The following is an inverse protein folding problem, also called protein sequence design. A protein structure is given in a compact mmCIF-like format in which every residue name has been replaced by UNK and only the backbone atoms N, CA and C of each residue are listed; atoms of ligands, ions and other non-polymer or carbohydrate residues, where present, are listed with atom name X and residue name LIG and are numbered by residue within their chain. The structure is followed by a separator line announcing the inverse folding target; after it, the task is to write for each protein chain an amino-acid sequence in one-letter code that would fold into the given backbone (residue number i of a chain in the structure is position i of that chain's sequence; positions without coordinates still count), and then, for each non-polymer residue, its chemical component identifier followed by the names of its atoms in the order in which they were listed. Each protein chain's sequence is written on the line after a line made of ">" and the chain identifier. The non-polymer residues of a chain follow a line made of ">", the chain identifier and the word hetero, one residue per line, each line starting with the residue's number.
data_IF_901799284131
#
_entry.id   IF_901799284131
#
_cell.length_a   1.000
_cell.length_b   1.000
_cell.length_c   1.000
_cell.angle_alpha   90.00
_cell.angle_beta   90.00
_cell.angle_gamma   90.00
#
_symmetry.space_group_name_H-M   'P 1'
#
loop_
_entity.id
_entity.type
_entity.pdbx_description
1 polymer ?
#
# COMPACT_ATOMS: atom_id res chain seq x y z
N UNK A 1 5.91 -12.91 -82.97
CA UNK A 1 6.19 -12.73 -81.34
C UNK A 1 4.89 -12.98 -81.25
N UNK A 2 4.62 -14.32 -80.55
CA UNK A 2 3.54 -15.28 -80.60
C UNK A 2 3.22 -14.82 -79.05
N UNK A 3 2.43 -14.21 -78.40
CA UNK A 3 2.56 -14.07 -76.59
C UNK A 3 1.11 -14.80 -76.31
N UNK A 4 0.70 -16.05 -76.71
CA UNK A 4 -0.50 -16.73 -75.66
C UNK A 4 -0.04 -17.91 -75.64
N UNK A 5 0.15 -17.80 -74.02
CA UNK A 5 -0.54 -18.92 -72.70
C UNK A 5 -0.46 -18.20 -71.40
N UNK A 6 -1.28 -18.94 -70.94
CA UNK A 6 -1.90 -19.26 -69.70
C UNK A 6 -1.42 -18.02 -68.26
N UNK A 7 -2.26 -17.89 -67.48
CA UNK A 7 -3.41 -18.45 -66.67
C UNK A 7 -4.18 -17.91 -65.59
N UNK A 8 -5.25 -17.73 -65.40
CA UNK A 8 -6.66 -17.09 -64.26
C UNK A 8 -5.65 -17.45 -62.80
N UNK A 9 -5.75 -16.38 -62.03
CA UNK A 9 -6.52 -16.39 -60.64
C UNK A 9 -6.56 -15.26 -60.10
N UNK A 10 -7.67 -15.01 -59.65
CA UNK A 10 -8.28 -13.54 -58.69
C UNK A 10 -7.53 -13.88 -57.36
N UNK A 11 -6.62 -12.82 -57.14
CA UNK A 11 -7.14 -12.22 -55.70
C UNK A 11 -7.20 -10.83 -55.19
N UNK A 12 -8.91 -10.64 -55.14
CA UNK A 12 -8.47 -9.37 -54.05
C UNK A 12 -7.79 -8.82 -53.14
N UNK A 13 -7.49 -8.04 -53.23
CA UNK A 13 -6.32 -7.12 -52.25
C UNK A 13 -7.45 -6.18 -51.30
N UNK A 14 -7.44 -7.46 -50.30
CA UNK A 14 -7.98 -6.81 -48.86
C UNK A 14 -6.86 -6.02 -48.46
N UNK A 15 -6.78 -4.84 -48.35
CA UNK A 15 -5.89 -3.92 -47.74
C UNK A 15 -6.71 -4.09 -46.18
N UNK A 16 -5.96 -5.30 -45.45
CA UNK A 16 -6.36 -4.92 -43.91
C UNK A 16 -5.35 -3.89 -42.97
N UNK A 17 -6.03 -2.79 -43.41
CA UNK A 17 -5.83 -1.59 -42.42
C UNK A 17 -5.98 -2.20 -40.82
N UNK A 18 -4.42 -2.46 -40.36
CA UNK A 18 -4.41 -2.97 -38.66
C UNK A 18 -4.97 -1.41 -38.37
N UNK A 19 -5.76 -1.17 -37.59
CA UNK A 19 -6.59 -0.25 -36.37
C UNK A 19 -5.88 -1.03 -35.37
N UNK A 20 -4.93 -0.98 -35.45
CA UNK A 20 -4.47 -1.40 -33.57
C UNK A 20 -4.86 0.12 -32.66
N UNK A 21 -6.28 -0.25 -32.31
CA UNK A 21 -6.92 0.58 -31.60
C UNK A 21 -6.31 -0.03 -30.09
N UNK A 22 -4.48 0.47 -29.73
CA UNK A 22 -4.30 0.44 -28.31
C UNK A 22 -5.68 1.25 -27.64
N UNK A 23 -6.61 0.27 -27.33
CA UNK A 23 -7.60 0.56 -26.23
C UNK A 23 -6.72 1.21 -24.48
N UNK A 24 -6.40 2.48 -24.68
CA UNK A 24 -6.03 2.93 -23.48
C UNK A 24 -6.73 2.91 -22.62
N UNK A 25 -6.95 1.29 -21.70
CA UNK A 25 -7.57 1.47 -20.15
C UNK A 25 -7.33 2.53 -19.44
N UNK A 26 -7.50 3.59 -19.64
CA UNK A 26 -7.32 3.76 -18.30
C UNK A 26 -7.07 3.33 -17.23
N UNK A 27 -6.46 3.39 -16.34
CA UNK A 27 -6.05 3.12 -15.22
C UNK A 27 -7.18 3.98 -13.37
N UNK A 28 -8.13 2.90 -13.01
CA UNK A 28 -8.87 3.25 -12.19
C UNK A 28 -9.02 4.64 -11.44
N UNK A 29 -7.64 4.28 -11.17
CA UNK A 29 -6.80 5.09 -9.96
C UNK A 29 -5.44 5.38 -10.26
N UNK A 30 -4.48 6.11 -10.57
CA UNK A 30 -3.28 6.27 -10.97
C UNK A 30 -2.43 6.99 -10.13
N UNK A 31 -1.16 6.70 -9.68
CA UNK A 31 -0.02 7.30 -8.86
C UNK A 31 0.23 8.54 -9.71
N UNK A 32 -0.03 9.60 -9.48
CA UNK A 32 0.62 10.92 -10.18
C UNK A 32 2.14 11.50 -9.93
N UNK A 33 2.27 11.45 -8.11
CA UNK A 33 3.65 12.41 -7.90
C UNK A 33 3.31 11.48 -6.36
N UNK A 34 3.45 12.87 -5.55
CA UNK A 34 3.42 12.93 -4.22
C UNK A 34 2.92 13.91 -3.55
N UNK A 35 2.27 14.03 -2.06
CA UNK A 35 1.56 15.14 -1.49
C UNK A 35 2.79 15.14 -0.05
N UNK A 36 3.43 16.24 0.29
CA UNK A 36 3.66 16.43 1.34
C UNK A 36 2.93 16.64 2.72
N UNK A 37 2.76 15.99 4.07
CA UNK A 37 2.53 16.32 4.84
C UNK A 37 3.17 16.44 5.84
N UNK A 38 2.65 17.07 7.19
CA UNK A 38 3.05 17.38 8.57
C UNK A 38 2.44 16.94 9.24
N UNK A 39 3.14 15.95 10.21
CA UNK A 39 2.21 15.62 11.58
C UNK A 39 3.04 16.18 12.37
N UNK A 40 1.85 16.32 13.44
CA UNK A 40 2.18 16.29 15.36
C UNK A 40 2.67 15.25 15.86
N UNK A 41 3.74 15.33 16.21
CA UNK A 41 4.54 14.31 16.75
C UNK A 41 3.91 14.91 18.62
N UNK A 42 4.05 13.11 19.48
CA UNK A 42 4.04 13.01 20.89
C UNK A 42 5.16 13.52 21.53
N UNK A 43 5.40 13.96 22.71
CA UNK A 43 6.78 14.43 23.26
C UNK A 43 7.40 13.12 23.71
N UNK A 44 8.40 12.67 23.14
CA UNK A 44 8.95 11.74 23.76
C UNK A 44 9.82 11.68 24.96
N UNK A 45 9.14 11.05 26.26
CA UNK A 45 9.41 11.11 27.26
C UNK A 45 9.22 12.47 27.97
N UNK A 46 8.25 12.14 29.22
CA UNK A 46 8.04 13.50 30.15
C UNK A 46 9.55 13.42 31.25
N UNK A 47 10.37 13.77 30.65
CA UNK A 47 12.05 13.55 31.69
C UNK A 47 12.71 14.64 31.16
N UNK A 48 12.43 15.28 29.69
CA UNK A 48 13.23 16.69 29.55
C UNK A 48 12.44 17.92 29.40
N UNK A 49 12.43 18.50 30.07
CA UNK A 49 11.94 20.10 29.88
C UNK A 49 12.06 20.64 28.51
N UNK A 50 12.11 20.03 27.36
CA UNK A 50 12.17 20.96 26.05
C UNK A 50 10.92 20.58 25.56
N UNK A 51 9.56 21.42 25.41
CA UNK A 51 8.37 21.66 24.53
C UNK A 51 8.92 21.94 23.10
N UNK A 52 9.30 21.38 22.65
CA UNK A 52 9.97 21.59 21.36
C UNK A 52 8.92 20.01 20.38
N UNK A 53 7.57 20.56 19.92
CA UNK A 53 6.90 19.96 19.23
C UNK A 53 7.55 19.82 17.97
N UNK A 54 8.44 18.82 17.92
CA UNK A 54 9.34 17.89 16.35
C UNK A 54 8.30 17.78 15.54
N UNK A 55 7.50 18.95 14.61
CA UNK A 55 6.75 18.40 13.40
C UNK A 55 7.62 17.39 12.13
N UNK A 56 6.87 16.23 12.41
CA UNK A 56 7.53 15.22 11.64
C UNK A 56 6.90 15.44 9.56
N UNK A 57 7.81 15.78 9.07
CA UNK A 57 7.04 15.69 7.48
C UNK A 57 7.23 14.19 6.97
N UNK A 58 6.04 14.17 6.24
CA UNK A 58 5.97 12.71 5.56
C UNK A 58 5.32 13.36 3.45
N UNK A 59 5.68 12.05 2.94
CA UNK A 59 4.88 12.20 1.78
C UNK A 59 4.10 11.17 1.82
N UNK A 60 3.01 11.21 1.05
CA UNK A 60 1.84 10.68 0.61
C UNK A 60 2.05 10.38 -0.80
N UNK A 61 1.39 9.12 -1.56
CA UNK A 61 0.95 9.43 -2.89
C UNK A 61 -0.04 10.16 -3.11
N UNK A 62 0.96 10.85 -4.31
CA UNK A 62 -0.51 11.46 -5.15
C UNK A 62 -1.35 10.91 -6.05
N UNK A 63 -2.63 10.69 -6.02
CA UNK A 63 -3.71 9.91 -6.97
C UNK A 63 -4.34 10.88 -7.60
N UNK A 64 -5.03 10.87 -8.73
CA UNK A 64 -6.30 10.82 -9.92
C UNK A 64 -6.97 10.13 -9.88
N UNK A 65 -8.23 9.80 -9.83
CA UNK A 65 -9.60 8.87 -10.00
C UNK A 65 -9.67 9.26 -11.03
N UNK A 66 -10.15 8.16 -11.94
CA UNK A 66 -10.90 8.37 -13.20
C UNK A 66 -12.47 8.63 -12.70
N UNK A 67 -13.55 8.96 -13.41
CA UNK A 67 -14.68 9.58 -13.42
C UNK A 67 -15.25 8.05 -13.62
N UNK A 68 -15.72 7.28 -13.30
CA UNK A 68 -16.15 5.89 -13.38
C UNK A 68 -15.39 5.70 -11.50
N UNK A 69 -14.37 5.56 -10.78
CA UNK A 69 -13.98 5.05 -9.65
C UNK A 69 -14.62 6.68 -8.83
N UNK A 70 -15.00 7.99 -9.15
CA UNK A 70 -15.53 8.83 -8.25
C UNK A 70 -16.61 8.48 -8.32
N UNK A 71 -17.57 8.49 -9.36
CA UNK A 71 -19.04 7.92 -9.12
C UNK A 71 -19.18 6.27 -8.40
N UNK A 72 -17.88 5.52 -8.73
CA UNK A 72 -18.36 4.51 -7.41
C UNK A 72 -18.40 4.83 -5.98
N UNK A 73 -17.53 5.54 -5.64
CA UNK A 73 -17.10 5.64 -4.39
C UNK A 73 -18.17 6.43 -4.22
N UNK A 74 -19.00 7.77 -4.63
CA UNK A 74 -20.14 8.69 -4.34
C UNK A 74 -20.77 7.37 -4.12
N UNK A 75 -21.69 7.05 -4.70
CA UNK A 75 -22.58 5.82 -4.47
C UNK A 75 -22.36 4.79 -3.42
N UNK A 76 -20.94 3.88 -3.59
CA UNK A 76 -20.88 3.06 -2.01
C UNK A 76 -21.10 4.53 -0.73
N UNK A 77 -20.67 5.69 -0.43
CA UNK A 77 -20.81 6.37 0.23
C UNK A 77 -21.90 7.06 0.88
N UNK A 78 -23.17 7.12 -0.16
CA UNK A 78 -24.49 7.62 -0.14
C UNK A 78 -25.16 6.25 0.77
N UNK A 79 -24.83 4.55 0.11
CA UNK A 79 -25.17 3.50 1.19
C UNK A 79 -24.77 3.68 2.18
N UNK A 80 -23.51 4.03 2.20
CA UNK A 80 -22.94 4.09 3.58
C UNK A 80 -23.64 5.26 4.53
N UNK A 81 -24.03 5.97 4.13
CA UNK A 81 -24.66 7.28 4.71
C UNK A 81 -25.95 6.67 5.50
N UNK A 82 -27.17 6.32 4.60
CA UNK A 82 -28.23 5.74 4.59
C UNK A 82 -28.79 4.41 5.08
N UNK A 83 -27.29 3.46 5.40
CA UNK A 83 -27.66 2.67 6.86
C UNK A 83 -27.38 3.06 8.01
N UNK A 84 -27.94 3.68 9.06
CA UNK A 84 -28.17 4.26 10.20
C UNK A 84 -27.66 2.84 11.19
N UNK A 85 -27.88 1.93 10.83
CA UNK A 85 -26.77 0.93 11.71
C UNK A 85 -25.65 0.46 11.00
N UNK A 86 -24.09 0.65 11.34
CA UNK A 86 -22.82 0.17 10.93
C UNK A 86 -22.88 -1.21 9.99
N UNK A 87 -22.17 -1.11 9.27
CA UNK A 87 -22.59 -2.14 8.02
C UNK A 87 -22.29 -3.35 8.75
N UNK A 88 -23.61 -3.52 9.00
CA UNK A 88 -23.55 -4.67 10.43
C UNK A 88 -23.02 -6.34 9.52
N UNK A 89 -22.28 -6.88 9.82
CA UNK A 89 -21.57 -8.13 9.29
C UNK A 89 -22.90 -9.05 9.34
N UNK A 90 -23.69 -9.16 8.31
CA UNK A 90 -24.38 -10.15 7.80
C UNK A 90 -23.42 -11.62 7.94
N UNK A 91 -23.28 -12.06 8.63
CA UNK A 91 -22.75 -13.45 8.65
C UNK A 91 -23.62 -14.20 7.69
N UNK A 92 -23.17 -13.95 6.51
CA UNK A 92 -23.42 -15.43 5.69
C UNK A 92 -23.18 -16.37 5.98
N UNK A 93 -24.24 -17.49 6.47
CA UNK A 93 -24.28 -18.90 6.70
C UNK A 93 -23.53 -19.24 5.54
N UNK A 94 -22.53 -19.62 5.59
CA UNK A 94 -21.94 -20.55 3.80
C UNK A 94 -20.54 -21.29 4.46
N UNK A 95 -20.71 -22.54 5.30
CA UNK A 95 -19.76 -22.89 6.08
C UNK A 95 -18.75 -23.13 5.61
N UNK A 96 -17.92 -21.80 6.06
CA UNK A 96 -16.52 -21.60 6.29
C UNK A 96 -16.07 -22.39 7.91
N UNK A 97 -14.82 -23.20 7.72
CA UNK A 97 -14.46 -23.04 9.13
C UNK A 97 -14.37 -21.67 10.28
N UNK A 98 -14.58 -21.83 11.52
CA UNK A 98 -15.24 -20.49 12.42
C UNK A 98 -13.57 -19.99 11.90
N UNK A 99 -13.34 -18.59 11.68
CA UNK A 99 -12.64 -17.83 11.70
C UNK A 99 -12.97 -17.25 12.68
N UNK A 100 -11.59 -16.91 13.44
CA UNK A 100 -11.57 -16.41 14.48
C UNK A 100 -12.40 -15.04 14.91
N UNK A 101 -12.83 -14.75 16.15
CA UNK A 101 -13.15 -12.77 15.58
C UNK A 101 -11.84 -11.81 15.81
N UNK A 102 -11.08 -12.53 16.51
CA UNK A 102 -9.86 -11.82 16.29
C UNK A 102 -8.59 -12.79 16.35
N UNK A 103 -7.84 -11.74 15.62
CA UNK A 103 -6.03 -12.50 15.44
C UNK A 103 -5.42 -11.12 15.55
N UNK A 104 -4.32 -11.57 15.92
CA UNK A 104 -3.59 -10.32 16.16
C UNK A 104 -1.55 -11.12 15.93
N UNK A 105 -1.57 -10.92 14.39
CA UNK A 105 -0.27 -11.72 14.24
C UNK A 105 1.40 -11.10 14.64
N UNK A 106 1.32 -9.20 15.17
CA UNK A 106 2.35 -8.41 14.90
C UNK A 106 3.02 -8.60 13.82
N UNK A 107 3.87 -7.78 13.78
CA UNK A 107 5.13 -8.17 12.93
C UNK A 107 6.54 -8.59 13.15
N UNK A 108 6.49 -9.94 13.92
CA UNK A 108 7.68 -11.14 13.66
C UNK A 108 9.31 -10.46 13.70
N UNK A 109 8.81 -9.66 14.81
CA UNK A 109 10.15 -8.71 15.43
C UNK A 109 10.55 -8.03 14.14
N UNK A 110 9.81 -7.34 13.14
CA UNK A 110 10.23 -6.31 12.38
C UNK A 110 9.34 -5.19 12.89
N UNK A 111 11.01 -3.78 13.03
CA UNK A 111 10.51 -2.94 13.84
C UNK A 111 9.59 -2.18 13.43
N UNK A 112 8.97 -0.91 13.65
CA UNK A 112 8.43 -0.10 13.04
C UNK A 112 9.31 0.78 12.26
N UNK A 113 9.55 0.69 10.50
CA UNK A 113 10.29 1.26 9.81
C UNK A 113 9.53 2.82 9.70
N UNK A 114 10.88 3.89 9.06
CA UNK A 114 10.59 4.94 8.80
C UNK A 114 10.54 5.64 7.30
N UNK A 115 10.12 6.04 6.26
CA UNK A 115 10.28 6.31 5.24
C UNK A 115 10.68 7.67 5.07
N UNK A 116 10.40 8.28 5.98
CA UNK A 116 10.95 9.79 6.62
C UNK A 116 10.30 10.57 5.20
N UNK A 117 11.16 11.48 4.73
CA UNK A 117 10.47 12.70 3.85
C UNK A 117 9.89 11.80 2.59
N UNK A 118 10.04 10.89 2.27
CA UNK A 118 9.82 10.52 0.45
C UNK A 118 8.80 9.84 0.97
N UNK A 119 8.23 9.71 -0.77
CA UNK A 119 6.61 9.05 -1.26
C UNK A 119 7.03 7.09 -0.92
N UNK A 120 7.62 6.80 -0.53
CA UNK A 120 8.40 5.42 -0.52
C UNK A 120 7.61 4.58 0.25
N UNK A 121 6.54 5.18 0.57
CA UNK A 121 5.18 3.82 1.53
C UNK A 121 5.32 2.35 1.13
N UNK A 122 4.85 2.38 -0.12
CA UNK A 122 5.17 1.01 -0.97
C UNK A 122 6.21 0.26 -0.57
N UNK A 123 6.87 0.46 -1.10
CA UNK A 123 8.23 -0.54 -0.89
C UNK A 123 8.31 -0.55 0.46
N UNK A 124 7.78 0.49 1.51
CA UNK A 124 8.30 0.17 2.61
C UNK A 124 7.12 -0.80 4.01
N UNK A 125 6.14 -0.70 2.94
CA UNK A 125 4.95 -1.73 3.42
C UNK A 125 5.14 -3.08 2.58
N UNK A 126 5.95 -3.03 1.69
CA UNK A 126 5.87 -4.18 0.71
C UNK A 126 7.42 -4.98 1.50
N UNK A 127 8.63 -4.46 1.80
CA UNK A 127 9.70 -4.68 2.03
C UNK A 127 9.39 -5.50 3.90
N UNK A 128 7.98 -4.58 4.56
CA UNK A 128 8.05 -5.16 5.79
C UNK A 128 7.60 -6.49 5.97
N UNK A 129 6.56 -6.21 5.37
CA UNK A 129 5.37 -7.27 5.25
C UNK A 129 6.14 -9.16 4.47
N UNK A 130 6.74 -8.92 3.68
CA UNK A 130 8.04 -9.29 3.81
C UNK A 130 9.04 -10.45 4.41
N UNK A 131 9.66 -9.26 5.48
CA UNK A 131 10.62 -9.34 6.28
C UNK A 131 10.09 -10.12 7.17
N UNK A 132 8.71 -9.80 7.85
CA UNK A 132 7.72 -10.24 8.96
C UNK A 132 7.52 -11.72 8.50
N UNK A 133 6.75 -11.89 7.53
CA UNK A 133 6.53 -13.12 6.67
C UNK A 133 7.78 -14.37 6.64
N UNK A 134 9.05 -13.94 6.39
CA UNK A 134 9.97 -14.43 6.50
C UNK A 134 10.82 -14.33 8.02
N UNK A 135 9.51 -13.78 8.98
CA UNK A 135 10.74 -13.45 10.88
C UNK A 135 12.27 -13.34 10.35
N UNK A 136 12.52 -12.08 9.52
CA UNK A 136 14.21 -11.87 9.62
C UNK A 136 14.57 -10.44 9.66
N UNK A 137 13.13 -10.09 10.55
CA UNK A 137 13.65 -8.45 11.22
C UNK A 137 13.79 -7.26 10.11
N UNK A 138 14.25 -6.30 10.11
CA UNK A 138 14.70 -5.25 9.06
C UNK A 138 16.00 -5.96 8.45
N UNK A 139 15.39 -6.53 7.29
CA UNK A 139 16.22 -7.50 6.26
C UNK A 139 16.07 -6.86 5.22
N UNK A 140 15.17 -6.48 4.49
CA UNK A 140 15.51 -6.29 2.81
C UNK A 140 15.95 -4.73 3.19
N UNK A 141 16.78 -4.13 1.99
CA UNK A 141 17.03 -3.37 1.70
C UNK A 141 16.22 -2.13 0.74
N UNK A 142 15.09 -1.10 1.48
CA UNK A 142 14.54 -0.33 0.91
C UNK A 142 15.08 0.55 0.06
N UNK A 143 16.75 1.16 0.23
CA UNK A 143 17.24 1.81 -0.82
C UNK A 143 17.84 1.48 -1.50
N UNK A 144 18.20 0.38 -1.58
CA UNK A 144 19.14 -0.95 -2.62
C UNK A 144 18.28 -0.96 -3.72
N UNK A 145 16.60 -1.39 -3.46
CA UNK A 145 15.54 -1.10 -4.50
C UNK A 145 15.30 -0.22 -4.83
N UNK A 146 15.18 0.92 -4.17
CA UNK A 146 14.59 2.51 -4.42
C UNK A 146 15.43 3.11 -5.38
N UNK A 147 17.24 2.49 -5.30
CA UNK A 147 18.42 3.13 -6.21
C UNK A 147 18.08 2.26 -7.50
N UNK A 148 17.68 0.78 -7.99
CA UNK A 148 17.54 0.64 -8.47
C UNK A 148 15.89 0.77 -9.64
N UNK A 149 15.16 1.11 -8.57
CA UNK A 149 14.41 1.34 -9.47
C UNK A 149 14.35 2.96 -10.14
N UNK A 150 15.22 3.57 -9.55
CA UNK A 150 15.60 4.97 -9.97
C UNK A 150 15.82 4.69 -11.56
N UNK A 151 17.26 3.43 -11.45
CA UNK A 151 17.79 3.40 -12.41
C UNK A 151 16.73 2.85 -13.87
N UNK A 152 15.85 1.88 -13.55
CA UNK A 152 14.96 1.69 -14.05
C UNK A 152 14.05 2.94 -14.61
N UNK A 153 13.72 4.05 -14.04
CA UNK A 153 12.83 5.14 -14.25
C UNK A 153 13.67 5.83 -15.21
N UNK A 154 14.61 5.68 -15.02
CA UNK A 154 15.53 6.98 -15.87
C UNK A 154 15.83 6.32 -17.25
N UNK A 155 15.61 5.08 -17.26
CA UNK A 155 15.49 4.43 -18.58
C UNK A 155 14.24 3.46 -19.36
N UNK A 156 13.21 4.02 -18.26
CA UNK A 156 11.90 4.01 -18.88
C UNK A 156 11.57 2.60 -19.39
N UNK A 157 11.85 1.76 -18.38
CA UNK A 157 11.94 0.63 -17.40
C UNK A 157 10.79 -0.13 -16.54
N UNK A 158 9.99 1.10 -15.72
CA UNK A 158 9.38 0.95 -14.44
C UNK A 158 9.29 2.50 -13.57
N UNK A 159 8.52 2.51 -12.53
CA UNK A 159 8.53 3.63 -11.31
C UNK A 159 9.91 3.59 -10.43
N UNK A 160 10.14 4.35 -10.06
CA UNK A 160 11.48 4.09 -9.11
C UNK A 160 10.81 4.15 -7.33
N UNK A 161 9.66 3.94 -7.32
CA UNK A 161 9.27 4.35 -6.16
C UNK A 161 9.67 5.34 -4.70
N UNK A 162 10.25 6.15 -5.11
CA UNK A 162 10.88 6.90 -4.61
C UNK A 162 9.79 8.14 -4.58
N UNK A 163 8.90 8.57 -6.04
CA UNK A 163 7.32 9.29 -5.97
C UNK A 163 6.51 8.97 -5.96
N UNK A 164 6.50 7.23 -5.55
CA UNK A 164 4.83 6.88 -5.35
C UNK A 164 5.71 5.46 -6.41
N UNK A 165 4.74 4.29 -5.95
CA UNK A 165 4.71 3.37 -6.58
C UNK A 165 2.89 2.30 -6.75
N UNK A 166 3.57 1.06 -7.10
CA UNK A 166 2.37 0.21 -6.63
C UNK A 166 3.10 -1.07 -5.79
N UNK A 167 2.31 -1.87 -5.54
CA UNK A 167 2.67 -3.21 -4.85
C UNK A 167 3.41 -4.05 -6.12
N UNK A 168 2.54 -4.09 -6.75
CA UNK A 168 2.27 -5.07 -8.06
C UNK A 168 4.00 -4.41 -8.58
N UNK A 169 3.99 -3.18 -9.07
CA UNK A 169 5.25 -2.86 -9.17
C UNK A 169 6.49 -3.34 -8.83
N UNK A 170 6.74 -3.11 -7.09
CA UNK A 170 7.97 -3.36 -6.21
C UNK A 170 7.75 -4.70 -6.39
N UNK A 171 6.88 -5.53 -6.47
CA UNK A 171 6.84 -7.02 -6.10
C UNK A 171 7.45 -7.30 -7.41
N UNK A 172 7.01 -7.00 -8.82
CA UNK A 172 7.99 -7.59 -10.00
C UNK A 172 9.32 -6.76 -10.20
N UNK A 173 9.66 -5.81 -9.91
CA UNK A 173 10.72 -5.48 -9.67
C UNK A 173 12.00 -6.52 -8.60
N UNK A 174 11.07 -7.12 -7.35
CA UNK A 174 11.62 -7.91 -6.75
C UNK A 174 11.66 -9.40 -7.21
N UNK A 175 10.87 -9.85 -8.09
CA UNK A 175 10.50 -10.92 -8.29
C UNK A 175 11.73 -11.09 -10.18
N UNK A 176 12.08 -10.29 -10.59
CA UNK A 176 12.72 -10.10 -11.41
C UNK A 176 13.97 -9.96 -11.27
N UNK A 177 14.91 -8.90 -10.40
CA UNK A 177 16.23 -8.87 -9.79
C UNK A 177 16.05 -9.15 -8.40
N UNK A 178 15.30 -9.73 -7.50
CA UNK A 178 15.75 -10.35 -6.33
C UNK A 178 15.29 -9.03 -5.30
N UNK A 179 16.13 -9.46 -4.25
CA UNK A 179 16.37 -8.23 -2.53
C UNK A 179 17.63 -8.45 -2.45
N UNK A 180 18.11 -6.83 -1.98
CA UNK A 180 19.34 -7.12 -1.43
C UNK A 180 19.23 -6.88 0.11
N UNK A 181 19.96 -7.76 0.93
CA UNK A 181 19.58 -7.16 2.48
C UNK A 181 20.66 -6.33 3.05
N UNK A 182 19.88 -5.72 4.17
CA UNK A 182 20.60 -4.53 4.85
C UNK A 182 22.48 -4.97 5.26
N UNK A 183 22.46 -6.10 5.65
CA UNK A 183 23.86 -6.07 5.69
C UNK A 183 25.09 -6.01 4.38
N UNK A 184 24.22 -6.50 3.24
CA UNK A 184 25.23 -6.12 1.69
C UNK A 184 24.80 -4.43 1.57
N UNK A 185 24.26 -3.71 1.64
CA UNK A 185 23.54 -3.14 1.85
C UNK A 185 24.91 -1.96 2.60
N UNK A 186 25.10 -1.58 3.70
CA UNK A 186 25.80 -0.91 4.78
C UNK A 186 27.58 -1.73 4.20
N UNK A 187 27.74 -2.94 4.02
CA UNK A 187 28.87 -3.22 3.27
C UNK A 187 29.41 -2.56 2.20
N UNK A 188 28.57 -2.67 1.16
CA UNK A 188 28.94 -2.23 -0.02
C UNK A 188 28.28 -1.39 -0.57
N UNK A 189 27.04 -0.58 -0.10
CA UNK A 189 26.23 0.63 -0.64
C UNK A 189 25.44 0.43 -1.95
N UNK A 190 24.88 0.91 -2.11
CA UNK A 190 23.49 1.11 -3.33
C UNK A 190 23.79 2.20 -3.93
N UNK A 191 23.75 2.20 -4.97
CA UNK A 191 23.95 4.21 -5.21
C UNK A 191 25.00 5.07 -4.65
N UNK A 192 26.02 4.60 -4.52
CA UNK A 192 27.12 5.11 -3.55
C UNK A 192 26.49 5.63 -2.02
N UNK A 193 25.37 5.03 -1.93
CA UNK A 193 25.40 5.44 -0.30
C UNK A 193 25.28 3.98 0.52
N UNK A 194 25.16 4.42 1.86
CA UNK A 194 24.92 2.90 2.99
C UNK A 194 23.95 2.99 3.41
N UNK A 195 23.10 4.58 3.56
CA UNK A 195 21.85 4.44 4.56
C UNK A 195 20.98 5.29 3.96
N UNK A 196 19.79 4.89 4.06
CA UNK A 196 18.38 5.38 3.55
C UNK A 196 18.32 6.57 3.99
N UNK A 197 18.46 7.70 3.30
CA UNK A 197 18.49 9.30 3.22
C UNK A 197 17.06 9.67 4.22
N UNK A 198 16.55 9.12 5.12
CA UNK A 198 15.04 9.35 5.73
C UNK A 198 14.91 10.94 5.77
N UNK A 199 15.74 12.00 6.03
CA UNK A 199 15.30 13.26 6.01
C UNK A 199 15.94 14.23 5.28
N UNK A 200 16.65 13.36 3.95
CA UNK A 200 17.24 14.31 2.82
C UNK A 200 15.97 15.03 1.97
N UNK A 201 16.14 16.38 1.84
CA UNK A 201 14.88 17.08 0.99
C UNK A 201 14.86 16.76 -0.46
N UNK A 202 16.05 16.10 -0.83
CA UNK A 202 15.88 15.13 -2.16
C UNK A 202 15.76 14.04 -2.47
N UNK A 203 15.52 13.19 -3.50
CA UNK A 203 15.55 12.27 -3.51
C UNK A 203 17.18 12.22 -4.26
N UNK A 204 18.00 10.45 -3.57
CA UNK A 204 19.50 10.67 -4.36
C UNK A 204 19.43 10.65 -5.73
N UNK A 205 20.44 11.99 -6.48
CA UNK A 205 20.85 11.60 -7.97
C UNK A 205 21.10 9.99 -8.61
N UNK A 206 21.79 9.98 -7.57
CA UNK A 206 22.33 7.87 -8.13
C UNK A 206 21.26 7.58 -8.04
N UNK A 207 21.98 6.17 -8.70
CA UNK A 207 21.01 4.88 -9.01
C UNK A 207 21.93 3.49 -8.84
N UNK A 208 21.73 2.82 -9.03
CA UNK A 208 22.07 1.48 -9.14
C UNK A 208 21.82 0.18 -10.10
N UNK A 209 22.90 0.43 -10.95
CA UNK A 209 22.98 -0.43 -12.38
C UNK A 209 22.44 -1.76 -11.88
N UNK A 210 21.45 -2.35 -12.94
CA UNK A 210 20.48 -3.72 -12.62
C UNK A 210 22.23 -5.05 -12.04
N UNK A 211 22.94 -5.04 -13.41
CA UNK A 211 24.87 -5.79 -13.05
C UNK A 211 25.01 -5.77 -11.52
N UNK A 212 24.79 -4.00 -11.03
CA UNK A 212 25.96 -4.57 -9.43
C UNK A 212 24.58 -4.70 -8.49
N UNK A 213 22.92 -4.54 -8.52
CA UNK A 213 22.54 -5.18 -8.48
C UNK A 213 22.39 -6.69 -8.03
N UNK A 214 22.14 -7.08 -9.16
CA UNK A 214 21.99 -8.54 -9.35
C UNK A 214 23.40 -9.38 -8.91
N UNK A 215 24.63 -8.60 -8.58
CA UNK A 215 25.65 -9.29 -7.99
C UNK A 215 25.76 -9.29 -6.38
N UNK A 216 24.99 -8.69 -5.38
CA UNK A 216 24.44 -8.16 -4.32
C UNK A 216 22.91 -8.99 -3.93
N UNK A 217 22.24 -9.35 -5.34
CA UNK A 217 20.32 -9.70 -4.97
C UNK A 217 20.81 -11.20 -4.25
N UNK A 218 19.49 -11.48 -3.59
CA UNK A 218 18.83 -13.00 -3.54
C UNK A 218 17.33 -12.89 -3.52
N UNK A 219 17.20 -14.48 -4.73
CA UNK A 219 15.33 -14.55 -4.88
C UNK A 219 14.92 -15.03 -3.84
N UNK A 220 13.61 -14.53 -3.09
CA UNK A 220 12.81 -14.95 -2.00
C UNK A 220 11.22 -15.54 -2.55
N UNK A 221 11.12 -14.93 -3.76
CA UNK A 221 9.91 -15.64 -4.27
C UNK A 221 10.03 -16.71 -4.95
N UNK A 222 8.74 -17.60 -4.39
CA UNK A 222 8.56 -19.59 -4.64
C UNK A 222 9.56 -20.13 -3.62
N UNK A 223 10.47 -19.74 -3.11
CA UNK A 223 11.82 -20.04 -1.86
C UNK A 223 11.04 -20.10 -0.70
N UNK A 224 10.85 -18.51 0.07
CA UNK A 224 10.17 -18.38 1.67
C UNK A 224 9.14 -18.06 1.65
N UNK A 225 8.75 -17.43 0.28
CA UNK A 225 7.49 -16.05 0.41
C UNK A 225 7.44 -16.26 -0.74
N UNK A 226 5.47 -16.61 -1.08
CA UNK A 226 4.39 -16.51 -1.87
C UNK A 226 3.70 -15.15 -1.64
N UNK A 227 3.45 -14.42 -3.11
CA UNK A 227 2.55 -13.40 -2.83
C UNK A 227 1.59 -13.92 -4.11
N UNK A 228 0.06 -12.71 -3.40
CA UNK A 228 -1.32 -12.98 -4.61
C UNK A 228 -2.00 -12.07 -4.38
N UNK A 229 -2.30 -11.19 -5.17
CA UNK A 229 -3.11 -9.87 -5.53
C UNK A 229 -4.92 -10.95 -4.97
N UNK A 230 -5.08 -10.10 -4.17
CA UNK A 230 -6.61 -10.64 -3.47
C UNK A 230 -7.80 -9.84 -3.66
N UNK A 231 -7.04 -8.51 -4.23
CA UNK A 231 -8.12 -7.36 -4.43
C UNK A 231 -9.35 -7.23 -5.35
N UNK A 232 -10.61 -7.10 -5.37
CA UNK A 232 -11.38 -7.07 -5.87
C UNK A 232 -12.53 -5.93 -5.97
N UNK A 233 -12.20 -4.62 -7.07
CA UNK A 233 -13.23 -4.02 -6.51
C UNK A 233 -14.97 -3.91 -6.60
N UNK A 234 -15.35 -4.73 -7.19
CA UNK A 234 -16.98 -4.91 -7.14
C UNK A 234 -17.33 -5.67 -6.07
N UNK A 235 -16.47 -5.93 -5.11
CA UNK A 235 -17.08 -6.83 -3.69
C UNK A 235 -16.06 -6.80 -2.36
N UNK A 236 -16.12 -5.29 -2.01
CA UNK A 236 -15.67 -4.98 -0.71
C UNK A 236 -15.83 -6.12 0.38
N UNK A 237 -16.69 -6.49 0.51
CA UNK A 237 -16.87 -7.43 1.53
C UNK A 237 -16.25 -8.90 1.54
N UNK A 238 -16.28 -9.06 0.38
CA UNK A 238 -15.33 -10.52 0.14
C UNK A 238 -13.80 -10.16 0.16
N UNK A 239 -13.32 -8.90 0.11
CA UNK A 239 -12.02 -8.23 0.10
C UNK A 239 -11.88 -8.54 1.75
N UNK A 240 -13.01 -8.05 2.65
CA UNK A 240 -12.57 -8.02 4.11
C UNK A 240 -12.24 -9.05 4.63
N UNK A 241 -13.09 -10.43 3.85
CA UNK A 241 -13.46 -11.80 4.52
C UNK A 241 -12.06 -12.36 3.91
N UNK A 242 -11.43 -12.44 2.94
CA UNK A 242 -10.24 -12.59 2.44
C UNK A 242 -9.26 -12.31 3.20
N UNK A 243 -9.01 -11.07 3.71
CA UNK A 243 -7.95 -10.48 4.64
C UNK A 243 -8.29 -11.19 5.94
N UNK A 244 -9.38 -11.23 6.51
CA UNK A 244 -9.55 -12.20 7.74
C UNK A 244 -8.94 -13.65 7.53
N UNK A 245 -9.05 -14.40 6.26
CA UNK A 245 -8.90 -15.31 5.71
C UNK A 245 -7.57 -15.99 6.14
N UNK A 246 -6.39 -14.71 5.36
CA UNK A 246 -5.48 -14.55 5.26
C UNK A 246 -4.39 -14.57 6.97
N UNK A 247 -4.99 -13.61 7.38
CA UNK A 247 -4.57 -13.39 8.88
C UNK A 247 -4.76 -14.46 9.83
N UNK A 248 -6.07 -15.45 9.43
CA UNK A 248 -6.06 -16.80 10.12
C UNK A 248 -5.23 -17.42 10.26
N UNK A 249 -4.83 -17.39 8.83
CA UNK A 249 -4.05 -18.84 8.62
C UNK A 249 -2.97 -18.41 8.88
N UNK A 250 -2.27 -16.75 9.93
CA UNK A 250 -0.40 -16.72 9.74
C UNK A 250 -0.17 -15.76 8.53
N UNK A 251 -0.86 -15.44 7.88
CA UNK A 251 -0.06 -14.14 6.60
C UNK A 251 -0.91 -12.86 6.78
N UNK A 252 0.55 -12.19 6.41
CA UNK A 252 0.24 -10.57 6.24
C UNK A 252 -0.15 -9.96 4.93
N UNK A 253 -0.72 -8.89 5.09
CA UNK A 253 -1.18 -8.12 3.77
C UNK A 253 -0.49 -6.80 3.55
N UNK A 254 -0.46 -6.14 2.34
CA UNK A 254 -0.49 -4.93 2.32
C UNK A 254 -1.23 -4.24 1.61
N UNK A 255 -1.58 -3.15 1.55
CA UNK A 255 -2.87 -2.63 0.99
C UNK A 255 -2.67 -0.98 0.78
N UNK A 256 -3.60 -0.44 -0.45
CA UNK A 256 -3.38 0.68 -0.46
C UNK A 256 -4.69 1.11 -0.53
N UNK A 257 -4.87 2.11 -0.07
CA UNK A 257 -5.82 3.25 0.99
C UNK A 257 -5.96 4.73 0.48
N UNK A 258 -7.06 5.13 -0.09
CA UNK A 258 -7.23 6.57 -0.63
C UNK A 258 -7.13 7.04 0.83
N UNK A 259 -7.44 8.42 0.97
CA UNK A 259 -7.68 9.35 2.31
C UNK A 259 -8.15 10.75 1.80
N UNK A 260 -9.24 10.75 1.69
CA UNK A 260 -9.79 12.12 1.23
C UNK A 260 -9.39 13.31 2.33
N UNK A 261 -8.96 13.70 3.19
CA UNK A 261 -9.33 14.45 4.18
C UNK A 261 -8.09 14.27 4.88
N UNK A 262 -6.95 14.15 4.12
CA UNK A 262 -5.70 14.46 5.12
C UNK A 262 -5.20 15.51 6.21
N UNK A 263 -6.20 16.87 6.03
CA UNK A 263 -6.56 17.81 6.64
C UNK A 263 -6.62 17.61 7.94
N UNK A 264 -7.77 16.52 8.47
CA UNK A 264 -8.25 15.90 9.22
C UNK A 264 -7.46 14.93 10.38
N UNK A 265 -7.57 15.58 11.77
CA UNK A 265 -6.98 14.71 12.66
C UNK A 265 -5.36 14.23 12.52
N UNK A 266 -5.18 12.91 12.03
CA UNK A 266 -3.81 12.96 12.10
C UNK A 266 -3.91 11.87 10.50
N UNK A 267 -3.58 12.85 9.27
CA UNK A 267 -3.47 12.44 8.16
C UNK A 267 -5.13 11.11 7.99
N UNK A 268 -6.16 12.35 7.89
CA UNK A 268 -7.38 11.93 7.99
C UNK A 268 -7.87 10.58 8.82
N UNK A 269 -6.84 10.40 10.04
CA UNK A 269 -7.35 9.28 11.29
C UNK A 269 -7.69 10.21 12.07
N UNK A 270 -9.11 10.42 12.24
CA UNK A 270 -10.16 10.94 13.22
C UNK A 270 -10.68 10.36 14.09
N UNK A 271 -10.22 8.90 14.18
CA UNK A 271 -11.15 8.06 15.55
C UNK A 271 -10.09 7.83 16.63
N UNK A 272 -9.92 7.37 17.64
CA UNK A 272 -9.19 7.05 18.94
C UNK A 272 -9.62 5.32 19.20
N UNK A 273 -8.53 4.46 19.32
CA UNK A 273 -9.08 3.17 19.78
C UNK A 273 -7.61 2.81 20.93
N UNK A 274 -6.55 2.80 20.98
CA UNK A 274 -5.54 2.45 21.64
C UNK A 274 -4.92 3.78 22.47
N UNK A 275 -4.75 4.97 21.60
CA UNK A 275 -4.77 6.44 22.23
C UNK A 275 -5.16 7.02 22.49
N UNK A 276 -5.22 8.10 23.77
CA UNK A 276 -6.21 8.82 24.58
C UNK A 276 -5.88 10.24 23.94
N UNK A 277 -4.80 10.87 23.52
CA UNK A 277 -4.63 12.20 23.09
C UNK A 277 -4.35 11.98 21.37
N UNK A 278 -3.88 11.01 20.58
CA UNK A 278 -3.82 11.55 19.19
C UNK A 278 -4.59 10.66 18.99
N UNK A 279 -5.00 10.88 17.46
CA UNK A 279 -6.11 9.92 16.72
C UNK A 279 -5.06 8.90 16.23
N UNK A 280 -5.44 7.61 16.28
CA UNK A 280 -4.46 6.34 15.28
C UNK A 280 -5.69 5.42 14.75
N UNK A 281 -6.73 5.92 14.46
CA UNK A 281 -7.64 5.36 13.81
C UNK A 281 -8.87 5.66 12.61
N UNK A 282 -8.24 5.57 11.04
CA UNK A 282 -9.22 5.82 10.01
C UNK A 282 -10.13 5.25 10.41
N UNK A 283 -11.93 6.14 10.91
CA UNK A 283 -13.15 5.53 10.51
C UNK A 283 -13.71 6.40 9.76
N UNK A 284 -15.28 5.84 8.95
CA UNK A 284 -15.82 6.68 8.51
C UNK A 284 -16.84 7.65 8.79
N UNK A 285 -16.39 8.83 8.56
CA UNK A 285 -17.40 10.17 9.37
C UNK A 285 -18.05 11.36 8.30
N UNK A 286 -19.38 11.55 8.68
CA UNK A 286 -20.01 12.62 7.56
C UNK A 286 -18.89 13.18 7.12
N UNK A 287 -17.79 13.87 7.60
CA UNK A 287 -16.97 14.61 6.94
C UNK A 287 -16.23 14.15 6.27
N UNK A 288 -15.69 12.89 6.35
CA UNK A 288 -14.72 11.84 5.43
C UNK A 288 -15.67 11.79 3.63
N UNK A 289 -16.71 11.41 4.37
CA UNK A 289 -17.70 10.74 2.96
C UNK A 289 -18.43 11.90 2.44
N UNK A 290 -17.75 13.27 2.67
CA UNK A 290 -18.30 14.16 1.79
C UNK A 290 -17.22 14.40 0.91
N UNK A 291 -16.07 13.96 0.87
CA UNK A 291 -15.11 14.52 -0.05
C UNK A 291 -14.73 13.12 -0.97
N UNK A 292 -15.03 12.45 -0.60
CA UNK A 292 -14.75 10.64 -1.47
C UNK A 292 -14.75 10.63 -2.95
N UNK A 293 -15.49 12.05 -3.58
CA UNK A 293 -15.24 11.88 -5.06
C UNK A 293 -14.15 12.80 -5.65
N UNK A 294 -13.43 13.61 -3.89
CA UNK A 294 -12.12 14.78 -4.41
C UNK A 294 -10.69 14.33 -3.56
N UNK A 295 -10.56 12.81 -4.08
CA UNK A 295 -9.28 12.18 -3.19
C UNK A 295 -8.04 12.61 -3.92
N UNK A 296 -7.17 13.49 -3.50
CA UNK A 296 -5.89 13.78 -4.07
C UNK A 296 -4.47 12.77 -3.58
N UNK A 297 -5.16 11.92 -2.55
CA UNK A 297 -4.23 11.12 -1.25
C UNK A 297 -4.10 9.87 -1.06
N UNK A 298 -3.38 9.21 -0.97
CA UNK A 298 -3.25 7.58 -0.81
C UNK A 298 -2.10 7.09 0.14
N UNK A 299 -2.32 5.91 0.78
CA UNK A 299 -0.99 5.21 1.23
C UNK A 299 -1.25 4.32 1.54
N UNK A 300 0.29 3.51 1.60
CA UNK A 300 0.02 1.61 1.53
C UNK A 300 0.83 1.92 3.09
N UNK A 301 0.41 0.64 3.84
CA UNK A 301 0.03 -0.09 5.17
C UNK A 301 0.10 -1.97 5.23
N UNK A 302 0.83 -1.97 5.95
CA UNK A 302 0.52 -3.56 6.59
C UNK A 302 -0.26 -4.02 7.23
N UNK A 303 -1.33 -5.06 6.72
CA UNK A 303 -2.02 -5.44 7.63
C UNK A 303 -1.95 -6.67 8.63
N UNK A 304 -1.58 -6.58 10.00
CA UNK A 304 -0.90 -7.07 10.97
C UNK A 304 -2.40 -8.00 11.63
N UNK A 305 -3.48 -7.84 11.80
CA UNK A 305 -4.48 -8.46 12.61
C UNK A 305 -5.65 -7.81 12.24
N UNK A 306 -6.80 -8.26 12.78
CA UNK A 306 -8.64 -7.58 13.28
C UNK A 306 -8.92 -8.11 14.59
N UNK A 307 -9.87 -7.03 15.01
CA UNK A 307 -10.78 -7.37 15.91
C UNK A 307 -11.89 -7.13 15.84
N UNK A 308 -12.58 -8.01 15.37
CA UNK A 308 -14.62 -7.84 15.18
C UNK A 308 -15.20 -7.16 16.06
N UNK A 309 -14.28 -7.06 17.41
CA UNK A 309 -15.43 -6.13 18.68
C UNK A 309 -14.65 -5.18 19.28
N UNK A 310 -13.55 -4.73 18.79
CA UNK A 310 -12.51 -3.14 19.00
C UNK A 310 -13.64 -2.41 18.48
N UNK A 311 -13.50 -1.35 18.62
CA UNK A 311 -14.28 -0.19 19.27
C UNK A 311 -13.70 0.79 18.92
N UNK A 312 -13.74 1.47 17.83
CA UNK A 312 -13.00 3.13 17.99
C UNK A 312 -13.98 4.13 17.90
N UNK A 313 -13.79 5.71 18.76
CA UNK A 313 -14.89 6.21 18.32
C UNK A 313 -14.21 7.66 17.94
N UNK A 314 -15.48 8.21 17.58
CA UNK A 314 -14.50 9.68 15.97
C UNK A 314 -14.62 10.49 17.35
N UNK A 315 -14.57 12.25 16.49
CA UNK A 315 -14.76 13.42 17.10
C UNK A 315 -16.14 13.77 17.83
N UNK A 316 -16.88 12.81 17.33
CA UNK A 316 -18.32 13.02 17.49
C UNK A 316 -18.90 12.45 18.78
N UNK A 317 -18.15 11.60 19.14
CA UNK A 317 -18.70 10.29 19.86
C UNK A 317 -19.29 8.98 19.35
N UNK A 318 -19.07 9.15 18.32
CA UNK A 318 -19.78 8.05 17.37
C UNK A 318 -18.90 6.74 18.03
N UNK A 319 -19.44 5.52 17.85
CA UNK A 319 -18.83 4.11 17.96
C UNK A 319 -18.69 3.47 16.59
N UNK A 320 -17.67 2.77 16.26
CA UNK A 320 -16.97 1.94 15.04
C UNK A 320 -16.39 0.85 15.35
N UNK A 321 -17.15 -0.18 15.18
CA UNK A 321 -16.84 -1.47 15.23
C UNK A 321 -16.53 -2.46 14.71
N UNK A 322 -15.50 -3.39 14.80
CA UNK A 322 -14.78 -4.04 13.86
C UNK A 322 -13.28 -3.13 13.77
N UNK A 323 -12.02 -3.71 13.48
CA UNK A 323 -10.79 -2.69 13.42
C UNK A 323 -9.69 -3.84 12.29
N UNK A 324 -9.43 -3.12 11.18
CA UNK A 324 -8.39 -3.72 11.50
C UNK A 324 -6.77 -3.03 11.80
N UNK A 325 -5.79 -3.80 12.28
CA UNK A 325 -4.62 -3.66 12.90
C UNK A 325 -3.43 -3.27 11.84
N UNK A 326 -2.76 -2.16 11.95
CA UNK A 326 -1.93 -2.04 10.62
C UNK A 326 -0.38 -1.14 11.19
N UNK A 327 0.46 -1.63 10.68
CA UNK A 327 1.61 -1.23 10.83
C UNK A 327 1.82 -0.16 9.73
N UNK A 328 2.30 0.99 10.37
CA UNK A 328 2.63 1.74 9.68
C UNK A 328 4.31 2.68 9.11
N UNK A 329 4.35 3.43 8.19
CA UNK A 329 6.34 3.35 7.87
C UNK A 329 6.38 5.11 8.27
N UNK A 330 5.70 5.22 9.66
CA UNK A 330 5.91 6.57 9.66
C UNK A 330 6.83 6.99 11.42
N UNK A 331 7.86 5.73 11.67
CA UNK A 331 8.72 5.48 12.87
C UNK A 331 7.52 5.49 14.15
N UNK A 332 8.29 5.06 14.71
CA UNK A 332 7.49 4.75 16.77
C UNK A 332 7.05 6.19 17.02
N UNK A 333 7.36 7.12 16.63
CA UNK A 333 6.59 8.35 17.62
C UNK A 333 5.48 9.05 16.90
N UNK A 334 4.50 8.02 16.17
CA UNK A 334 3.78 8.45 15.36
C UNK A 334 2.50 7.10 15.69
N UNK A 335 1.33 7.84 16.23
CA UNK A 335 0.24 6.75 16.00
C UNK A 335 0.13 6.10 17.83
N UNK A 336 0.01 4.76 17.55
CA UNK A 336 0.25 4.04 18.90
C UNK A 336 2.11 3.11 18.27
N UNK A 337 2.82 3.79 19.03
CA UNK A 337 4.07 3.37 18.79
C UNK A 337 4.33 3.01 17.54
N UNK A 338 3.37 3.71 16.82
CA UNK A 338 4.17 3.33 15.30
C UNK A 338 2.57 2.56 14.08
N UNK A 339 2.13 1.82 15.43
CA UNK A 339 0.82 1.22 14.75
C UNK A 339 -0.77 2.06 14.32
N UNK A 340 -0.89 1.70 13.34
CA UNK A 340 -2.82 2.62 13.17
C UNK A 340 -3.97 1.56 13.13
N UNK A 341 -4.83 1.84 12.78
CA UNK A 341 -5.87 1.24 13.28
C UNK A 341 -7.36 1.60 12.01
N UNK A 342 -8.00 1.10 11.71
CA UNK A 342 -8.76 1.21 10.65
C UNK A 342 -10.49 0.45 10.67
N UNK A 343 -11.48 0.98 10.45
CA UNK A 343 -12.92 0.41 10.63
C UNK A 343 -12.41 -0.02 9.40
N UNK A 344 -13.68 -1.64 8.99
CA UNK A 344 -13.88 -2.19 8.40
C UNK A 344 -14.47 -1.57 7.23
N UNK A 345 -15.30 -0.40 7.60
CA UNK A 345 -16.25 0.38 6.63
C UNK A 345 -15.27 1.24 5.75
N UNK A 346 -14.56 2.23 6.43
CA UNK A 346 -13.21 2.77 6.01
C UNK A 346 -12.74 1.60 4.98
N UNK A 347 -12.08 0.61 5.21
CA UNK A 347 -11.07 -0.38 4.42
C UNK A 347 -12.21 -0.53 3.05
N UNK A 348 -13.38 -1.35 3.66
CA UNK A 348 -14.23 -1.24 2.26
C UNK A 348 -14.52 -0.32 1.32
N UNK A 349 -14.44 1.06 1.69
CA UNK A 349 -14.56 2.03 1.22
C UNK A 349 -14.20 2.26 0.14
N UNK A 350 -12.56 2.77 0.60
CA UNK A 350 -10.94 3.78 0.07
C UNK A 350 -10.04 2.47 0.18
N UNK A 351 -10.18 1.26 -0.13
CA UNK A 351 -9.04 0.31 -0.15
C UNK A 351 -8.92 0.16 -1.81
N UNK A 352 -7.67 0.16 -2.36
CA UNK A 352 -8.30 0.32 -4.18
C UNK A 352 -6.59 -0.81 -4.85
N UNK A 353 -5.75 -1.38 -3.56
CA UNK A 353 -5.14 -2.87 -4.19
C UNK A 353 -5.07 -3.55 -2.38
N UNK A 354 -5.04 -4.94 -2.67
CA UNK A 354 -4.48 -5.41 -1.74
C UNK A 354 -4.24 -6.98 -2.15
N UNK A 355 -2.60 -6.57 -1.31
CA UNK A 355 -1.13 -8.08 -2.13
C UNK A 355 -1.68 -9.17 -0.83
N UNK A 356 -1.64 -10.09 -0.41
CA UNK A 356 -1.35 -11.11 0.59
C UNK A 356 0.05 -11.78 0.28
N UNK A 357 1.06 -11.93 1.58
CA UNK A 357 1.87 -12.52 1.35
C UNK A 357 2.27 -13.63 2.57
N UNK A 358 2.87 -14.98 1.81
CA UNK A 358 2.52 -15.85 2.66
C UNK A 358 3.39 -17.13 2.47
N UNK A 359 3.82 -17.80 4.04
CA UNK A 359 4.96 -18.70 3.66
C UNK A 359 5.24 -20.00 2.73
N UNK A 360 6.08 -19.72 2.04
CA UNK A 360 5.87 -21.10 1.17
C UNK A 360 6.18 -22.33 1.93
N UNK A 361 4.81 -23.58 1.81
CA UNK A 361 5.01 -24.29 2.34
C UNK A 361 5.90 -25.37 1.87
N UNK A 362 7.17 -25.85 3.21
CA UNK A 362 8.01 -26.89 3.34
C UNK A 362 7.13 -28.15 2.72
#
# INVERSE_FOLDING_TARGET
>A
MDLTKFFKRSTQALIFAALVINGAYAQDITVVGTLKQTLKQAPANLSRKSLVNEEKSIQLLQVHLSDEVRNLLTNRAQDALAHTHQFAYASSNRAASPIPNHVQLGMNNVPVLDQGIHGTCVTFAVTAALDATMTKGDYISQLCHLQLGSYLEKHGYGLSGWDGSYASYVIDQMEQYGIVNKIKQLKFGCGGMKYYPTYTDHDPESFMDPEQFSSLSEFIFGKEVNWSDVFQKTDPAKNLNDVKQALSAGDRLVFAVLLPRTDLGTVGAVGKYKTWIYKDTWVLTPEIIADVDYVEAAHEMVITGYDDNAVAVDNHGVKHKGLLFLRNSWGTSVGDDGEFYMSYDYFKLLSFDITRFSRTSI
#
